data_IF_195329221694
#
_entry.id   IF_195329221694
#
_cell.length_a   1.000
_cell.length_b   1.000
_cell.length_c   1.000
_cell.angle_alpha   90.00
_cell.angle_beta   90.00
_cell.angle_gamma   90.00
#
_symmetry.space_group_name_H-M   'P 1'
#
loop_
_entity.id
_entity.type
_entity.pdbx_description
1 polymer ?
#
# COMPACT_ATOMS: atom_id res chain seq x y z
N UNK A 1 3.84 -34.55 14.42
CA UNK A 1 3.03 -33.25 14.09
C UNK A 1 2.62 -32.69 13.05
N UNK A 2 1.36 -32.42 12.86
CA UNK A 2 1.10 -31.35 11.90
C UNK A 2 1.56 -30.28 12.04
N UNK A 3 2.83 -29.57 11.49
CA UNK A 3 3.08 -28.04 11.38
C UNK A 3 2.03 -27.12 11.10
N UNK A 4 1.72 -26.65 12.64
CA UNK A 4 0.91 -25.90 12.56
C UNK A 4 1.27 -24.15 11.66
N UNK A 5 0.56 -24.07 10.46
CA UNK A 5 1.18 -23.01 10.07
C UNK A 5 0.55 -21.42 10.90
N UNK A 6 0.94 -20.79 10.48
CA UNK A 6 0.37 -19.39 11.33
C UNK A 6 -0.99 -18.78 10.15
N UNK A 7 -1.75 -18.06 11.24
CA UNK A 7 -3.16 -17.46 10.19
C UNK A 7 -2.58 -16.14 9.44
N UNK A 8 -1.57 -15.58 9.96
CA UNK A 8 -1.52 -14.22 9.29
C UNK A 8 0.04 -14.34 9.11
N UNK A 9 0.74 -13.92 8.11
CA UNK A 9 2.13 -13.73 7.44
C UNK A 9 2.03 -12.22 7.39
N UNK A 10 2.95 -11.83 8.42
CA UNK A 10 3.22 -9.86 8.48
C UNK A 10 4.58 -10.16 7.07
N UNK A 11 4.47 -8.93 6.07
CA UNK A 11 5.60 -8.77 5.55
C UNK A 11 6.06 -7.64 5.14
N UNK A 12 6.68 -7.34 6.25
CA UNK A 12 7.15 -5.53 6.27
C UNK A 12 8.76 -5.29 4.77
N UNK A 13 7.89 -4.79 3.65
CA UNK A 13 9.12 -4.22 2.68
C UNK A 13 10.04 -3.18 3.69
N UNK A 14 11.67 -3.58 3.41
CA UNK A 14 12.15 -2.63 4.15
C UNK A 14 13.16 -2.07 3.40
N UNK A 15 13.83 -1.02 3.31
CA UNK A 15 15.24 0.13 2.66
C UNK A 15 15.55 0.93 3.80
N UNK A 16 16.48 0.75 4.15
CA UNK A 16 17.39 1.43 5.52
C UNK A 16 16.12 2.15 6.36
N UNK A 17 16.72 2.70 7.50
CA UNK A 17 15.78 3.18 8.42
C UNK A 17 15.79 1.97 9.63
N UNK A 18 16.94 1.29 10.07
CA UNK A 18 16.85 0.70 11.33
C UNK A 18 16.34 0.80 12.62
N UNK A 19 15.84 2.27 12.99
CA UNK A 19 15.29 3.08 14.27
C UNK A 19 13.80 2.58 13.81
N UNK A 20 13.35 3.19 12.83
CA UNK A 20 11.54 2.84 12.18
C UNK A 20 11.21 1.78 12.40
N UNK A 21 12.03 0.48 12.10
CA UNK A 21 11.99 -0.85 11.94
C UNK A 21 11.63 -1.38 13.20
N UNK A 22 12.88 -0.63 13.83
CA UNK A 22 13.00 -1.30 15.14
C UNK A 22 11.38 -1.11 15.94
N UNK A 23 11.09 -0.02 15.95
CA UNK A 23 9.78 0.77 16.40
C UNK A 23 8.69 -0.35 15.67
N UNK A 24 8.53 -0.34 14.91
CA UNK A 24 7.70 -1.03 14.25
C UNK A 24 7.14 -2.41 14.73
N UNK A 25 8.11 -3.43 14.97
CA UNK A 25 8.69 -4.29 15.51
C UNK A 25 8.53 -5.07 16.62
N UNK A 26 8.73 -3.60 17.53
CA UNK A 26 8.52 -3.59 18.92
C UNK A 26 6.75 -3.41 19.38
N UNK A 27 6.06 -3.05 18.72
CA UNK A 27 4.75 -2.81 18.55
C UNK A 27 3.84 -3.81 17.82
N UNK A 28 4.90 -4.95 16.71
CA UNK A 28 4.30 -5.80 16.47
C UNK A 28 3.91 -7.36 17.45
N UNK A 29 4.95 -7.14 17.99
CA UNK A 29 5.36 -7.80 19.13
C UNK A 29 4.59 -7.95 20.85
N UNK A 30 4.19 -7.02 20.50
CA UNK A 30 2.82 -6.42 21.62
C UNK A 30 1.42 -6.97 21.69
N UNK A 31 1.34 -7.57 20.13
CA UNK A 31 0.28 -8.37 19.40
C UNK A 31 -0.69 -9.20 20.20
N UNK A 32 -2.02 -8.98 21.06
CA UNK A 32 -2.96 -10.12 21.37
C UNK A 32 -3.19 -11.42 20.63
N UNK A 33 -3.11 -11.01 18.88
CA UNK A 33 -3.21 -12.04 18.17
C UNK A 33 -2.02 -13.44 18.40
N UNK A 34 -1.97 -14.47 18.56
CA UNK A 34 -1.01 -15.42 18.92
C UNK A 34 -0.59 -15.77 17.42
N UNK A 35 -1.07 -16.27 16.46
CA UNK A 35 -1.35 -17.08 15.33
C UNK A 35 -0.72 -16.59 14.31
N UNK A 36 0.67 -15.65 14.39
CA UNK A 36 0.92 -15.04 13.33
C UNK A 36 2.94 -15.26 13.07
N UNK A 37 3.44 -15.36 11.78
CA UNK A 37 4.49 -14.92 11.71
C UNK A 37 5.07 -13.68 11.17
N UNK A 38 6.50 -12.72 11.02
CA UNK A 38 6.45 -11.46 10.82
C UNK A 38 7.73 -12.26 9.70
N UNK A 39 7.69 -11.50 8.51
CA UNK A 39 8.89 -11.31 7.63
C UNK A 39 9.33 -9.96 7.16
N UNK A 40 10.67 -9.71 7.07
CA UNK A 40 11.05 -8.84 6.29
C UNK A 40 11.32 -8.42 5.20
N UNK A 41 11.48 -8.39 4.38
CA UNK A 41 11.93 -8.34 3.00
C UNK A 41 12.82 -7.04 2.71
N UNK A 42 14.45 -7.00 3.08
CA UNK A 42 15.10 -6.47 3.00
C UNK A 42 15.32 -5.85 1.57
N UNK A 43 15.24 -4.73 0.78
CA UNK A 43 15.68 -4.68 -0.17
C UNK A 43 16.67 -3.91 -0.42
N UNK A 44 18.07 -4.29 0.12
CA UNK A 44 19.51 -4.25 -0.16
C UNK A 44 19.78 -2.89 0.95
N UNK A 45 19.45 -3.40 1.92
CA UNK A 45 19.67 -1.86 2.54
C UNK A 45 21.57 -1.97 3.35
N UNK A 46 22.18 -0.77 3.58
CA UNK A 46 22.86 -0.28 3.76
C UNK A 46 23.86 -0.12 5.16
N UNK A 47 22.71 -0.03 5.94
CA UNK A 47 22.13 0.53 7.79
C UNK A 47 22.81 -0.56 8.46
N UNK A 48 22.92 -1.23 8.40
CA UNK A 48 22.76 -2.43 9.15
C UNK A 48 22.10 -3.22 10.07
N UNK A 49 20.40 -2.79 8.78
CA UNK A 49 18.90 -3.55 9.20
C UNK A 49 19.20 -4.59 9.34
N UNK A 50 20.29 -5.74 8.33
CA UNK A 50 20.15 -6.94 7.84
C UNK A 50 20.64 -8.01 9.06
N UNK A 51 21.93 -6.94 9.63
CA UNK A 51 22.78 -7.94 10.82
C UNK A 51 21.97 -7.80 12.28
N UNK A 52 21.56 -6.48 12.16
CA UNK A 52 20.74 -5.92 13.61
C UNK A 52 19.67 -6.76 13.49
N UNK A 53 18.66 -7.45 12.67
CA UNK A 53 17.26 -8.57 12.47
C UNK A 53 18.29 -9.80 13.39
N UNK A 54 18.78 -10.10 12.35
CA UNK A 54 19.86 -11.69 12.92
C UNK A 54 19.72 -11.59 14.18
N UNK A 55 20.57 -10.87 14.90
CA UNK A 55 21.33 -10.52 16.14
C UNK A 55 20.32 -10.55 16.97
N UNK A 56 19.29 -9.23 16.93
CA UNK A 56 17.97 -9.01 18.12
C UNK A 56 16.78 -9.81 18.07
N UNK A 57 16.88 -9.91 16.77
CA UNK A 57 15.48 -10.90 16.28
C UNK A 57 15.15 -12.28 15.43
N UNK A 58 16.06 -13.77 15.91
CA UNK A 58 16.88 -14.69 14.99
C UNK A 58 15.01 -15.26 14.66
N UNK A 59 13.70 -14.90 15.40
CA UNK A 59 12.61 -15.48 14.62
C UNK A 59 11.98 -15.14 13.56
N UNK A 60 12.02 -13.98 13.44
CA UNK A 60 12.00 -13.14 12.37
C UNK A 60 12.20 -13.61 11.18
N UNK A 61 11.82 -14.01 10.08
CA UNK A 61 12.11 -14.48 8.97
C UNK A 61 12.63 -13.21 7.88
N UNK A 62 14.02 -13.46 7.49
CA UNK A 62 14.46 -11.92 6.64
C UNK A 62 15.26 -12.39 5.25
N UNK A 63 13.76 -11.96 4.32
CA UNK A 63 14.39 -11.97 3.15
C UNK A 63 15.25 -10.92 2.61
N UNK A 64 16.53 -11.52 2.22
CA UNK A 64 18.04 -10.65 1.91
C UNK A 64 17.70 -10.18 -0.22
N UNK A 65 17.18 -9.19 -0.21
CA UNK A 65 17.44 -9.04 -1.81
C UNK A 65 18.43 -8.34 -2.57
N UNK A 66 19.01 -8.49 -3.24
CA UNK A 66 20.58 -8.32 -4.18
C UNK A 66 19.86 -6.60 -4.53
N UNK A 67 19.39 -6.18 -4.65
CA UNK A 67 18.75 -4.16 -4.85
C UNK A 67 17.47 -4.16 -4.18
N UNK A 68 17.21 -2.96 -4.58
CA UNK A 68 16.00 -2.12 -4.49
C UNK A 68 14.60 -2.57 -5.57
N UNK A 69 13.72 -3.23 -5.32
CA UNK A 69 13.03 -3.37 -5.96
C UNK A 69 11.20 -2.89 -5.73
N UNK A 70 11.97 -1.84 -4.80
CA UNK A 70 10.61 -1.07 -4.53
C UNK A 70 9.84 -1.32 -3.66
N UNK A 71 8.49 -0.99 -3.05
CA UNK A 71 7.83 -2.15 -2.23
C UNK A 71 6.40 -2.89 -3.29
N UNK A 72 6.03 -2.47 -4.53
CA UNK A 72 5.52 -4.01 -4.76
C UNK A 72 6.73 -5.18 -5.22
N UNK A 73 7.47 -5.13 -5.15
CA UNK A 73 8.50 -6.04 -5.09
C UNK A 73 9.28 -7.13 -4.13
N UNK A 74 9.50 -5.75 -3.21
CA UNK A 74 9.93 -6.21 -1.79
C UNK A 74 8.70 -6.61 -1.24
N UNK A 75 7.12 -6.72 -1.16
CA UNK A 75 6.32 -7.33 -0.68
C UNK A 75 6.40 -8.58 -1.57
N UNK A 76 6.33 -8.93 -2.82
CA UNK A 76 6.15 -10.07 -3.52
C UNK A 76 7.24 -10.89 -3.25
N UNK A 77 8.24 -10.64 -3.40
CA UNK A 77 9.70 -11.58 -2.28
C UNK A 77 9.24 -12.22 -1.13
N UNK A 78 8.60 -11.56 -0.55
CA UNK A 78 8.09 -11.53 1.27
C UNK A 78 7.16 -12.77 1.06
N UNK A 79 5.92 -12.46 0.45
CA UNK A 79 4.95 -13.17 0.40
C UNK A 79 4.83 -14.39 -0.66
N UNK A 80 6.35 -14.40 -1.00
CA UNK A 80 6.76 -16.25 -1.42
C UNK A 80 7.31 -16.68 -0.19
N UNK A 81 7.32 -16.31 0.93
CA UNK A 81 7.85 -16.77 2.14
C UNK A 81 7.38 -16.95 3.14
N UNK A 82 5.90 -16.62 3.16
CA UNK A 82 4.63 -16.36 3.49
C UNK A 82 4.31 -18.27 4.02
N UNK A 83 3.79 -18.40 5.10
CA UNK A 83 3.26 -19.44 5.00
C UNK A 83 1.28 -19.54 5.76
N UNK A 84 1.08 -18.42 6.43
CA UNK A 84 -0.07 -17.86 6.67
C UNK A 84 -1.21 -17.83 5.58
N UNK A 85 -2.48 -17.93 5.75
CA UNK A 85 -3.89 -17.76 5.07
C UNK A 85 -3.76 -16.51 4.45
N UNK A 86 -3.93 -15.64 5.07
CA UNK A 86 -3.70 -14.05 5.29
C UNK A 86 -2.31 -13.73 5.34
N UNK A 87 -2.12 -12.62 4.33
CA UNK A 87 -0.83 -11.87 3.73
C UNK A 87 -1.19 -10.86 4.60
N UNK A 88 -0.44 -9.72 5.50
CA UNK A 88 -0.41 -8.67 5.62
C UNK A 88 0.60 -7.74 4.97
N UNK A 89 0.30 -6.90 4.58
CA UNK A 89 1.57 -5.84 3.58
C UNK A 89 1.51 -4.74 4.48
N UNK A 90 2.67 -4.70 5.48
CA UNK A 90 2.98 -3.41 6.73
C UNK A 90 3.49 -2.40 6.26
N UNK A 91 3.90 -1.29 6.42
CA UNK A 91 4.69 -0.76 5.81
C UNK A 91 5.75 -0.49 7.55
N UNK A 92 6.52 -0.27 7.02
CA UNK A 92 8.55 -0.19 8.59
C UNK A 92 8.06 0.85 9.51
N UNK A 93 7.16 1.86 8.69
CA UNK A 93 7.06 2.94 9.60
C UNK A 93 5.70 3.42 10.16
N UNK A 94 5.30 2.34 10.58
CA UNK A 94 3.79 1.56 11.75
C UNK A 94 4.28 1.49 12.65
N UNK A 95 2.84 1.86 14.26
CA UNK A 95 3.00 1.44 14.78
C UNK A 95 1.34 0.95 15.07
N UNK A 96 1.15 0.01 15.64
CA UNK A 96 -0.52 -0.77 15.79
C UNK A 96 -0.26 -1.07 17.57
N UNK A 97 -1.83 -1.16 17.35
CA UNK A 97 -2.66 -1.27 18.86
C UNK A 97 -2.68 -2.92 18.95
N UNK A 98 -2.19 -2.92 20.17
CA UNK A 98 -2.08 -4.74 20.54
C UNK A 98 -3.33 -5.52 19.82
N UNK A 99 -4.29 -5.11 19.65
CA UNK A 99 -5.48 -5.84 19.39
C UNK A 99 -5.56 -5.67 17.60
N UNK A 100 -4.70 -4.80 16.88
CA UNK A 100 -5.33 -4.67 15.65
C UNK A 100 -5.25 -6.10 14.59
N UNK A 101 -4.66 -6.99 15.04
CA UNK A 101 -4.73 -7.97 13.96
C UNK A 101 -6.05 -9.00 14.22
N UNK A 102 -6.62 -8.76 15.56
CA UNK A 102 -7.72 -9.90 15.84
C UNK A 102 -9.01 -9.79 14.83
N UNK A 103 -9.10 -7.99 14.78
CA UNK A 103 -10.67 -7.29 14.75
C UNK A 103 -10.08 -7.84 12.60
N UNK A 104 -8.94 -7.56 12.17
CA UNK A 104 -8.59 -8.10 10.77
C UNK A 104 -9.01 -9.14 10.43
N UNK A 105 -8.62 -10.39 11.12
CA UNK A 105 -8.89 -11.55 10.92
C UNK A 105 -10.52 -11.78 11.19
N UNK A 106 -10.91 -11.68 12.32
CA UNK A 106 -12.38 -11.88 12.66
C UNK A 106 -12.87 -11.60 11.31
N UNK A 107 -13.11 -10.05 10.71
CA UNK A 107 -13.57 -9.93 9.75
C UNK A 107 -13.49 -10.74 8.40
N UNK A 108 -12.37 -10.93 8.42
CA UNK A 108 -11.77 -11.45 6.77
C UNK A 108 -12.49 -13.16 7.19
N UNK A 109 -12.46 -13.69 7.89
CA UNK A 109 -12.91 -15.23 8.63
C UNK A 109 -15.15 -15.22 8.15
N UNK A 110 -15.53 -14.05 8.47
CA UNK A 110 -16.76 -13.96 9.01
C UNK A 110 -17.21 -14.19 7.49
N UNK A 111 -16.68 -13.56 6.18
CA UNK A 111 -17.39 -13.37 5.16
C UNK A 111 -15.76 -13.79 4.25
N UNK A 112 -15.88 -14.90 3.14
CA UNK A 112 -15.45 -15.15 2.18
C UNK A 112 -15.21 -14.34 0.92
N UNK A 113 -16.70 -13.60 0.56
CA UNK A 113 -16.19 -12.76 -0.37
C UNK A 113 -15.05 -11.68 0.18
N UNK A 114 -14.95 -11.48 0.78
CA UNK A 114 -13.91 -10.28 1.08
C UNK A 114 -12.44 -10.99 0.96
N UNK A 115 -12.09 -10.15 -0.30
CA UNK A 115 -10.32 -10.88 -0.71
C UNK A 115 -9.33 -9.38 0.38
N UNK A 116 -9.68 -8.31 0.48
CA UNK A 116 -8.64 -7.46 0.86
C UNK A 116 -9.35 -6.61 2.39
N UNK A 117 -8.76 -6.21 3.05
CA UNK A 117 -9.26 -5.37 4.45
C UNK A 117 -8.08 -4.47 4.52
N UNK A 118 -8.10 -2.98 5.23
CA UNK A 118 -7.34 -2.33 5.69
C UNK A 118 -8.02 -2.05 7.38
N UNK A 119 -7.02 -1.79 8.24
CA UNK A 119 -7.28 -0.59 9.47
C UNK A 119 -7.77 0.13 9.17
N UNK A 120 -8.22 1.06 10.16
CA UNK A 120 -7.91 2.26 10.43
C UNK A 120 -7.24 2.80 10.25
N UNK A 121 -6.27 4.10 9.79
CA UNK A 121 -5.09 4.53 9.86
C UNK A 121 -4.86 6.00 10.41
N UNK A 122 -4.30 6.30 11.47
CA UNK A 122 -4.08 7.43 11.84
C UNK A 122 -2.87 8.11 11.46
N UNK A 123 -2.47 9.62 11.59
CA UNK A 123 -1.40 10.35 12.09
C UNK A 123 -1.09 9.74 13.18
N UNK A 124 0.40 9.46 12.85
CA UNK A 124 1.43 8.90 14.31
C UNK A 124 1.75 9.91 15.10
N UNK A 125 2.15 11.43 14.79
CA UNK A 125 2.37 12.54 15.25
C UNK A 125 1.05 13.30 15.98
N UNK A 126 -0.03 13.03 15.73
CA UNK A 126 -1.38 13.44 16.13
C UNK A 126 -2.55 12.41 15.84
N UNK A 127 -2.61 11.73 16.72
CA UNK A 127 -3.13 10.33 17.13
C UNK A 127 -4.46 10.31 16.63
N UNK A 128 -5.31 12.32 16.59
CA UNK A 128 -6.53 12.11 16.25
C UNK A 128 -7.26 12.28 14.94
N UNK A 129 -5.92 12.50 13.92
CA UNK A 129 -6.08 12.77 12.97
C UNK A 129 -5.82 11.47 11.87
N UNK A 130 -6.59 11.65 10.99
CA UNK A 130 -6.69 10.86 9.94
C UNK A 130 -5.10 10.53 9.04
N UNK A 131 -4.70 9.70 8.68
CA UNK A 131 -3.49 9.67 8.35
C UNK A 131 -3.75 9.89 6.48
N UNK A 132 -2.90 10.66 6.12
CA UNK A 132 -2.45 10.72 4.83
C UNK A 132 -3.08 9.88 3.41
N UNK A 133 -2.64 8.65 3.75
CA UNK A 133 -2.01 7.71 2.93
C UNK A 133 -3.16 6.34 3.00
N UNK A 134 -4.38 6.62 3.71
CA UNK A 134 -5.44 6.07 3.45
C UNK A 134 -6.69 6.02 4.53
N UNK A 135 -6.35 6.68 5.70
CA UNK A 135 -7.22 6.70 6.69
C UNK A 135 -8.52 5.56 6.89
N UNK A 136 -9.66 5.99 6.97
CA UNK A 136 -10.95 5.01 7.16
C UNK A 136 -11.18 4.21 5.74
N UNK A 137 -10.65 3.97 5.13
CA UNK A 137 -10.94 3.13 3.35
C UNK A 137 -11.09 4.19 2.63
N UNK A 138 -10.18 3.67 1.26
CA UNK A 138 -10.82 4.32 0.26
C UNK A 138 -10.87 4.16 -1.42
N UNK A 139 -11.46 5.04 -2.00
CA UNK A 139 -12.62 5.48 -3.34
C UNK A 139 -11.54 5.94 -4.07
N UNK A 140 -12.46 5.76 -5.61
CA UNK A 140 -11.87 6.45 -6.65
C UNK A 140 -13.03 6.68 -7.53
N UNK A 141 -12.34 8.10 -7.81
CA UNK A 141 -13.19 8.65 -8.79
C UNK A 141 -13.40 7.99 -10.52
N UNK A 142 -14.78 8.31 -11.49
CA UNK A 142 -14.28 8.12 -12.36
C UNK A 142 -13.42 8.38 -13.83
N UNK A 143 -12.28 9.15 -13.25
CA UNK A 143 -11.76 9.57 -13.75
C UNK A 143 -10.06 8.61 -13.01
N UNK A 144 -10.18 8.39 -11.83
CA UNK A 144 -9.01 7.17 -11.86
C UNK A 144 -7.96 8.39 -10.85
N UNK A 145 -8.87 9.23 -9.96
CA UNK A 145 -7.82 9.94 -8.52
C UNK A 145 -8.48 9.03 -7.46
N UNK A 146 -7.55 8.70 -6.76
CA UNK A 146 -7.94 8.15 -5.18
C UNK A 146 -8.21 9.04 -4.66
N UNK A 147 -9.09 8.93 -3.41
CA UNK A 147 -10.06 9.71 -2.37
C UNK A 147 -10.05 8.32 -1.09
N UNK A 148 -9.65 9.12 -0.28
CA UNK A 148 -10.19 8.34 1.27
C UNK A 148 -11.05 8.59 1.94
N UNK A 149 -11.45 7.97 2.89
CA UNK A 149 -12.64 8.75 3.76
C UNK A 149 -11.27 9.40 4.84
N UNK A 150 -11.53 10.66 5.77
CA UNK A 150 -10.39 11.12 6.63
C UNK A 150 -9.71 12.09 6.03
N UNK A 151 -9.55 12.24 4.59
CA UNK A 151 -9.24 13.33 4.01
C UNK A 151 -9.53 13.70 3.02
N UNK A 152 -9.68 15.33 2.52
CA UNK A 152 -10.15 15.98 1.45
C UNK A 152 -8.73 16.52 0.87
N UNK A 153 -8.54 16.05 -0.27
CA UNK A 153 -7.07 16.60 -1.05
C UNK A 153 -5.75 16.29 -0.02
N UNK A 154 -5.11 17.58 0.18
CA UNK A 154 -4.19 17.60 1.67
C UNK A 154 -4.68 18.27 2.47
N UNK A 155 -5.73 18.36 3.19
CA UNK A 155 -6.04 18.51 4.57
C UNK A 155 -6.83 16.89 5.38
N UNK A 156 -6.27 16.33 6.11
CA UNK A 156 -6.85 15.24 7.14
C UNK A 156 -7.71 15.75 7.86
N UNK A 157 -8.64 15.20 8.60
CA UNK A 157 -9.71 15.65 9.48
C UNK A 157 -9.41 14.42 10.57
N UNK A 158 -9.92 15.04 11.52
CA UNK A 158 -9.86 14.67 12.90
C UNK A 158 -10.49 13.77 13.14
N UNK A 159 -10.23 12.54 13.84
CA UNK A 159 -11.08 11.57 14.16
C UNK A 159 -12.30 11.75 15.03
N UNK A 160 -13.36 11.71 14.88
CA UNK A 160 -14.81 12.19 15.50
C UNK A 160 -15.46 10.86 16.00
N UNK A 161 -15.15 9.89 15.71
CA UNK A 161 -15.91 8.17 14.92
C UNK A 161 -16.83 8.53 14.03
N UNK A 162 -16.79 9.38 12.93
CA UNK A 162 -17.83 9.74 12.10
C UNK A 162 -17.25 8.42 10.72
N UNK A 163 -16.26 7.98 11.10
CA UNK A 163 -16.05 6.65 10.38
C UNK A 163 -15.91 4.99 10.80
N UNK A 164 -16.25 5.26 11.71
CA UNK A 164 -16.35 3.73 12.49
C UNK A 164 -17.48 2.75 12.47
N UNK A 165 -18.00 2.75 11.33
CA UNK A 165 -18.51 1.42 10.85
C UNK A 165 -17.82 0.85 9.53
N UNK A 166 -17.01 -0.55 10.09
CA UNK A 166 -16.81 -1.55 9.06
C UNK A 166 -17.88 -1.35 7.60
N UNK A 167 -16.96 -1.07 6.42
CA UNK A 167 -17.41 -1.01 5.29
C UNK A 167 -16.78 -1.47 3.80
N UNK A 168 -17.61 -1.37 2.87
CA UNK A 168 -17.26 -1.91 1.70
C UNK A 168 -15.88 -0.56 0.79
N UNK A 169 -14.51 -0.64 0.64
CA UNK A 169 -14.36 0.42 -0.14
C UNK A 169 -13.58 0.31 -1.50
N UNK A 170 -13.03 0.70 -1.89
CA UNK A 170 -12.76 0.89 -3.28
C UNK A 170 -11.60 -0.22 -3.24
N UNK A 171 -10.27 0.88 -2.46
CA UNK A 171 -8.96 0.06 -2.29
C UNK A 171 -8.58 0.02 -0.64
N UNK A 172 -7.66 -0.64 -0.54
CA UNK A 172 -7.08 -0.68 0.98
C UNK A 172 -5.81 -0.32 1.04
N UNK A 173 -5.35 0.59 2.11
CA UNK A 173 -3.60 1.39 1.62
C UNK A 173 -2.76 0.18 2.02
N UNK A 174 -1.75 0.45 0.98
CA UNK A 174 -0.73 -0.28 1.19
C UNK A 174 0.26 0.21 2.49
N UNK A 175 0.05 1.06 3.48
CA UNK A 175 0.40 1.01 4.73
C UNK A 175 0.19 0.40 5.68
N UNK A 176 -0.97 -0.40 5.38
CA UNK A 176 -1.20 -2.38 6.31
C UNK A 176 -2.61 -2.67 5.28
N UNK A 177 -2.10 -3.59 5.02
CA UNK A 177 -3.23 -4.14 4.08
C UNK A 177 -3.36 -5.72 4.07
N UNK A 178 -4.22 -6.21 4.83
CA UNK A 178 -4.55 -7.81 4.44
C UNK A 178 -5.13 -8.50 3.59
N UNK A 179 -4.72 -9.91 2.91
CA UNK A 179 -4.92 -9.98 1.34
C UNK A 179 -5.15 -11.71 1.90
N UNK A 180 -6.40 -12.35 1.57
CA UNK A 180 -6.12 -13.63 1.29
C UNK A 180 -5.06 -14.14 -0.06
N UNK A 181 -4.42 -14.96 0.52
CA UNK A 181 -3.04 -15.38 0.29
C UNK A 181 -3.56 -16.22 -0.82
N UNK A 182 -4.01 -16.49 -1.40
CA UNK A 182 -4.94 -17.57 -2.80
C UNK A 182 -5.14 -16.60 -3.62
N UNK A 183 -6.46 -15.35 -2.96
CA UNK A 183 -6.64 -14.44 -3.73
C UNK A 183 -5.47 -13.33 -4.17
N UNK A 184 -4.85 -13.49 -3.76
CA UNK A 184 -3.07 -12.68 -3.79
C UNK A 184 -2.50 -13.06 -4.71
N UNK A 185 -2.20 -14.26 -5.23
CA UNK A 185 -1.66 -15.16 -6.02
C UNK A 185 -2.53 -15.29 -7.29
N UNK A 186 -3.44 -15.66 -7.06
CA UNK A 186 -4.66 -15.33 -8.07
C UNK A 186 -4.81 -14.76 -9.15
N UNK A 187 -4.82 -13.15 -8.43
CA UNK A 187 -4.78 -11.85 -9.42
C UNK A 187 -3.65 -11.32 -9.96
N UNK A 188 -2.42 -12.41 -9.57
CA UNK A 188 -1.09 -12.18 -10.50
C UNK A 188 -0.04 -11.38 -9.04
N UNK A 189 -0.55 -11.25 -8.16
CA UNK A 189 0.29 -10.35 -7.49
C UNK A 189 0.25 -8.80 -7.10
N UNK A 190 1.27 -7.94 -6.30
CA UNK A 190 1.98 -6.71 -6.73
C UNK A 190 2.41 -7.06 -8.17
N UNK A 191 1.74 -5.66 -8.93
CA UNK A 191 2.84 -5.70 -10.58
C UNK A 191 4.09 -4.73 -9.82
N UNK A 192 5.20 -5.43 -10.35
CA UNK A 192 6.38 -4.73 -9.79
C UNK A 192 6.77 -3.42 -10.99
N UNK A 193 5.92 -3.40 -11.95
CA UNK A 193 5.94 -1.88 -12.46
C UNK A 193 5.76 -0.83 -12.08
N UNK A 194 4.76 -1.05 -10.92
CA UNK A 194 4.56 -0.06 -9.98
C UNK A 194 5.68 0.52 -9.36
N UNK A 195 6.79 -0.01 -8.93
CA UNK A 195 7.68 0.13 -7.83
C UNK A 195 6.85 0.44 -6.72
N UNK A 196 6.45 1.37 -6.49
CA UNK A 196 5.75 1.57 -5.14
C UNK A 196 4.49 3.19 -5.39
N UNK A 197 4.03 2.87 -4.86
CA UNK A 197 2.31 3.98 -5.06
C UNK A 197 1.52 3.31 -6.32
N UNK A 198 -0.03 3.15 -6.02
CA UNK A 198 -1.00 2.74 -6.93
C UNK A 198 -0.86 1.24 -7.16
N UNK A 199 -0.09 0.18 -6.62
CA UNK A 199 0.04 -1.10 -6.91
C UNK A 199 -0.69 -2.06 -5.92
N UNK A 200 -1.46 -0.86 -4.84
CA UNK A 200 -2.28 -1.91 -3.94
C UNK A 200 -3.67 -1.24 -4.30
N UNK A 201 -3.66 0.23 -5.25
CA UNK A 201 -5.11 -0.09 -5.64
C UNK A 201 -5.49 -0.66 -6.69
N UNK A 202 -3.91 -0.91 -7.54
CA UNK A 202 -4.50 -1.69 -8.97
C UNK A 202 -4.44 -3.23 -8.44
N UNK A 203 -4.06 -3.71 -7.11
CA UNK A 203 -4.53 -4.82 -6.69
C UNK A 203 -5.63 -5.21 -6.44
N UNK A 204 -6.49 -3.96 -5.72
CA UNK A 204 -7.70 -3.95 -5.26
C UNK A 204 -8.79 -3.94 -6.09
N UNK A 205 -8.47 -2.85 -7.36
CA UNK A 205 -9.26 -3.09 -8.49
C UNK A 205 -9.60 -4.76 -9.36
N UNK A 206 -7.99 -5.15 -9.42
CA UNK A 206 -8.18 -6.70 -10.13
C UNK A 206 -9.33 -7.31 -9.34
N UNK A 207 -8.72 -8.10 -7.29
CA UNK A 207 -9.68 -8.49 -6.91
C UNK A 207 -11.44 -8.15 -6.99
N UNK A 208 -11.55 -7.19 -7.12
CA UNK A 208 -12.93 -6.83 -7.27
C UNK A 208 -13.52 -6.79 -8.29
N UNK A 209 -12.64 -6.81 -9.60
CA UNK A 209 -12.82 -7.34 -11.01
C UNK A 209 -13.26 -9.33 -11.18
N UNK A 210 -12.55 -9.92 -10.30
CA UNK A 210 -12.49 -11.54 -9.90
C UNK A 210 -14.15 -11.40 -9.22
N UNK A 211 -14.42 -10.58 -8.36
CA UNK A 211 -15.95 -10.60 -7.47
C UNK A 211 -16.23 -10.87 -6.50
N UNK A 212 -15.06 -10.30 -6.16
CA UNK A 212 -14.22 -9.87 -4.12
C UNK A 212 -14.96 -8.74 -3.98
N UNK A 213 -14.53 -8.47 -2.51
CA UNK A 213 -14.72 -7.51 -2.16
C UNK A 213 -13.48 -6.94 -1.27
N UNK A 214 -13.39 -5.51 -1.22
CA UNK A 214 -12.29 -4.83 -0.12
C UNK A 214 -13.03 -4.23 0.89
N UNK A 215 -12.63 -4.26 1.94
CA UNK A 215 -13.19 -3.17 2.98
C UNK A 215 -12.22 -2.75 4.13
N UNK A 216 -12.81 -1.61 5.19
CA UNK A 216 -11.89 -1.06 6.14
C UNK A 216 -12.54 -1.76 7.36
N UNK A 217 -11.95 -2.29 8.03
CA UNK A 217 -11.92 -2.20 9.39
C UNK A 217 -11.86 -1.50 10.35
N UNK A 218 -12.75 -0.70 10.95
CA UNK A 218 -12.30 0.68 11.67
C UNK A 218 -11.85 0.60 12.98
N UNK A 219 -12.17 -1.09 13.65
CA UNK A 219 -11.86 -1.14 14.98
C UNK A 219 -10.39 -1.69 15.53
N UNK A 220 -10.03 -2.06 13.75
CA UNK A 220 -8.31 -2.23 13.74
C UNK A 220 -7.71 -1.01 13.56
N UNK A 221 -6.60 -0.73 14.70
CA UNK A 221 -6.17 0.26 14.23
C UNK A 221 -4.57 0.23 14.22
N UNK A 222 -4.26 1.11 13.37
CA UNK A 222 -2.79 1.53 12.73
C UNK A 222 -2.30 2.69 12.82
N UNK A 223 -1.29 3.27 13.59
CA UNK A 223 -0.82 4.38 13.36
C UNK A 223 0.47 4.51 12.78
N UNK A 224 0.43 5.85 11.64
CA UNK A 224 1.66 5.81 11.06
C UNK A 224 2.17 6.96 10.52
N UNK A 225 3.74 6.98 10.31
CA UNK A 225 4.52 8.01 10.76
C UNK A 225 4.70 9.02 9.27
N UNK A 226 4.07 8.56 8.30
CA UNK A 226 4.57 8.91 6.75
C UNK A 226 5.68 9.43 6.21
N UNK A 227 5.64 9.13 4.98
CA UNK A 227 7.01 10.06 4.53
C UNK A 227 8.35 9.58 4.77
N UNK A 228 8.76 8.56 5.34
CA UNK A 228 10.16 8.24 5.87
C UNK A 228 11.17 8.06 4.49
N UNK A 229 10.33 7.21 3.85
CA UNK A 229 10.88 6.42 2.70
C UNK A 229 10.89 7.13 1.22
N UNK A 230 9.82 8.05 1.23
CA UNK A 230 9.50 9.06 -0.09
C UNK A 230 9.26 10.44 0.43
N UNK A 231 10.22 11.32 0.77
CA UNK A 231 9.90 12.31 1.16
C UNK A 231 8.54 13.40 -0.02
N UNK A 232 7.80 14.03 0.75
CA UNK A 232 6.66 14.97 -0.39
C UNK A 232 7.61 15.67 -0.79
N UNK A 233 7.00 16.33 -2.52
CA UNK A 233 7.67 17.17 -3.41
C UNK A 233 8.84 16.90 -4.18
N UNK A 234 9.13 15.43 -3.67
CA UNK A 234 10.41 14.99 -4.66
C UNK A 234 9.97 14.61 -6.03
N UNK A 235 10.99 14.99 -7.48
CA UNK A 235 10.65 14.62 -8.21
C UNK A 235 10.18 12.77 -8.67
N UNK A 236 10.97 12.19 -8.01
CA UNK A 236 10.28 10.89 -7.85
C UNK A 236 8.90 10.63 -7.12
N UNK A 237 8.66 10.99 -6.37
CA UNK A 237 7.50 10.91 -5.91
C UNK A 237 6.54 11.50 -6.94
N UNK A 238 6.56 12.63 -7.67
CA UNK A 238 5.93 13.14 -8.64
C UNK A 238 5.58 12.43 -9.70
N UNK A 239 6.57 11.73 -10.23
CA UNK A 239 6.97 10.65 -11.57
C UNK A 239 5.52 9.74 -10.90
N UNK A 240 5.96 9.32 -10.20
CA UNK A 240 5.92 7.70 -9.77
C UNK A 240 4.27 7.71 -9.51
N UNK A 241 3.54 9.17 -8.56
CA UNK A 241 2.22 9.26 -8.77
C UNK A 241 1.69 9.41 -9.96
N UNK A 242 1.92 10.19 -10.77
CA UNK A 242 1.18 10.56 -12.03
C UNK A 242 1.53 9.13 -13.19
N UNK A 243 2.52 8.72 -13.23
CA UNK A 243 3.09 7.74 -14.21
C UNK A 243 2.02 6.31 -13.57
N UNK A 244 1.99 6.05 -12.34
CA UNK A 244 1.21 4.80 -12.11
C UNK A 244 -0.74 5.04 -12.00
N UNK A 245 -0.68 6.05 -12.02
CA UNK A 245 -2.05 6.51 -12.02
C UNK A 245 -2.71 6.79 -13.15
N UNK A 246 -1.85 6.71 -14.10
CA UNK A 246 -2.46 6.63 -15.94
C UNK A 246 -2.26 5.06 -16.19
N UNK A 247 -1.40 4.41 -15.53
CA UNK A 247 -0.72 3.55 -15.59
C UNK A 247 -1.86 1.95 -14.99
N UNK A 248 -2.20 2.17 -14.05
CA UNK A 248 -3.51 1.74 -13.71
C UNK A 248 -4.90 1.88 -14.41
N UNK A 249 -5.03 3.15 -14.50
CA UNK A 249 -6.28 3.27 -15.74
C UNK A 249 -6.31 2.94 -16.84
N UNK A 250 -5.09 2.54 -17.16
CA UNK A 250 -5.37 2.20 -18.07
C UNK A 250 -4.86 0.30 -18.78
N UNK A 251 -4.35 -0.47 -17.35
CA UNK A 251 -4.40 -1.34 -17.02
C UNK A 251 -5.55 -2.22 -16.67
N UNK A 252 -6.75 -1.76 -16.00
CA UNK A 252 -7.71 -1.96 -15.91
C UNK A 252 -9.04 -1.68 -16.26
N UNK A 253 -9.21 -0.70 -17.20
CA UNK A 253 -10.56 -0.24 -18.46
C UNK A 253 -10.27 -1.26 -19.04
N UNK A 254 -11.81 -1.24 -19.67
CA UNK A 254 -11.44 -2.17 -21.37
C UNK A 254 -11.29 -1.01 -21.95
N UNK A 255 -10.66 -1.18 -23.32
CA UNK A 255 -9.68 -0.53 -24.44
C UNK A 255 -10.66 0.81 -24.79
N UNK A 256 -11.78 0.90 -24.67
CA UNK A 256 -12.55 1.99 -25.02
C UNK A 256 -13.12 2.95 -24.32
N UNK A 257 -12.92 2.33 -22.68
CA UNK A 257 -13.57 3.10 -21.83
C UNK A 257 -11.86 3.93 -21.60
N UNK A 258 -10.86 3.15 -21.42
CA UNK A 258 -9.55 3.55 -21.36
C UNK A 258 -9.24 4.34 -22.02
N UNK A 259 -9.27 4.44 -23.35
CA UNK A 259 -9.01 5.74 -24.57
C UNK A 259 -9.93 6.63 -24.26
N UNK A 260 -10.94 6.87 -23.88
CA UNK A 260 -12.23 8.11 -23.31
C UNK A 260 -11.05 8.92 -22.20
N UNK A 261 -11.51 8.18 -20.97
CA UNK A 261 -11.13 8.04 -19.75
C UNK A 261 -9.58 9.03 -19.74
N UNK A 262 -8.87 7.74 -20.47
CA UNK A 262 -7.54 8.77 -20.84
C UNK A 262 -6.87 9.63 -21.46
N UNK A 263 -7.68 9.95 -22.74
CA UNK A 263 -7.30 11.39 -23.45
C UNK A 263 -7.90 12.22 -22.00
N UNK A 264 -9.07 12.41 -21.35
CA UNK A 264 -9.24 13.43 -20.65
C UNK A 264 -8.31 13.43 -19.35
N UNK A 265 -7.75 12.54 -18.63
CA UNK A 265 -6.99 12.47 -17.59
C UNK A 265 -5.42 13.04 -18.21
N UNK A 266 -5.28 12.55 -19.69
CA UNK A 266 -3.97 13.68 -20.06
C UNK A 266 -4.14 15.15 -20.28
N UNK A 267 -5.35 15.50 -20.52
CA UNK A 267 -5.69 16.69 -20.41
C UNK A 267 -5.78 17.43 -19.37
N UNK A 268 -5.97 16.73 -18.30
CA UNK A 268 -6.20 16.94 -16.70
C UNK A 268 -4.51 17.14 -16.15
N UNK A 269 -3.89 16.53 -16.99
CA UNK A 269 -2.47 16.40 -16.62
C UNK A 269 -1.58 17.59 -16.88
N UNK A 270 -1.59 18.06 -18.22
CA UNK A 270 -1.57 19.26 -19.30
C UNK A 270 -2.09 20.47 -17.94
N UNK A 271 -3.02 20.49 -17.21
CA UNK A 271 -3.49 21.43 -16.64
C UNK A 271 -2.62 21.35 -15.33
N UNK A 272 -2.14 20.32 -14.66
CA UNK A 272 -1.40 19.91 -13.54
C UNK A 272 -0.25 20.57 -13.68
N UNK A 273 0.25 20.61 -14.93
CA UNK A 273 1.60 20.80 -15.33
C UNK A 273 1.50 22.78 -15.11
N UNK A 274 0.12 23.36 -16.22
CA UNK A 274 0.29 24.31 -16.06
C UNK A 274 0.29 25.13 -14.36
N UNK A 275 -0.45 24.05 -13.93
CA UNK A 275 -1.02 24.99 -12.37
C UNK A 275 0.76 24.85 -11.72
N UNK A 276 1.64 23.87 -11.75
CA UNK A 276 2.78 23.26 -11.46
C UNK A 276 3.91 24.61 -11.75
N UNK A 277 3.53 24.78 -13.14
CA UNK A 277 4.85 26.26 -13.56
C UNK A 277 4.23 27.47 -12.59
N UNK A 278 2.97 27.19 -12.86
CA UNK A 278 2.44 28.96 -11.96
C UNK A 278 3.14 29.10 -10.65
N UNK A 279 3.06 27.92 -9.81
CA UNK A 279 3.75 27.21 -8.35
C UNK A 279 5.13 27.65 -8.24
N UNK A 280 5.61 27.64 -9.47
CA UNK A 280 7.30 27.45 -9.75
C UNK A 280 7.85 26.04 -9.02
N UNK A 281 6.98 24.94 -9.27
CA UNK A 281 7.47 23.52 -8.51
C UNK A 281 7.72 22.61 -9.73
N UNK A 282 9.19 22.96 -10.24
CA UNK A 282 9.84 22.48 -11.53
C UNK A 282 10.09 20.40 -11.03
N UNK A 283 9.82 20.27 -10.14
CA UNK A 283 9.95 19.09 -9.48
C UNK A 283 8.70 18.27 -9.91
N UNK A 284 7.90 19.27 -10.12
CA UNK A 284 6.50 18.59 -10.13
C UNK A 284 6.24 18.41 -11.80
N UNK A 285 6.41 20.07 -12.76
CA UNK A 285 6.55 20.23 -13.83
C UNK A 285 7.42 19.01 -14.41
N UNK A 286 8.55 18.44 -14.21
CA UNK A 286 9.54 17.53 -14.64
C UNK A 286 9.15 15.84 -14.37
N UNK A 287 8.34 15.58 -13.27
CA UNK A 287 7.77 14.59 -12.83
C UNK A 287 6.31 13.78 -13.39
N UNK A 288 5.77 15.15 -14.25
CA UNK A 288 4.29 14.81 -14.78
C UNK A 288 4.91 14.50 -16.61
N UNK A 289 5.79 15.69 -16.28
CA UNK A 289 6.26 15.31 -17.96
C UNK A 289 7.30 13.93 -18.45
N UNK A 290 7.53 13.47 -17.39
CA UNK A 290 8.94 12.12 -17.47
C UNK A 290 7.70 11.35 -17.50
N UNK A 291 6.68 11.14 -16.63
CA UNK A 291 5.10 10.32 -17.05
C UNK A 291 4.44 10.18 -18.02
N UNK A 292 4.00 11.07 -18.88
CA UNK A 292 3.70 11.51 -19.90
C UNK A 292 4.37 10.64 -20.83
N UNK A 293 5.51 10.82 -21.02
CA UNK A 293 6.74 10.34 -21.75
C UNK A 293 7.05 8.98 -21.58
N UNK A 294 7.20 8.14 -20.78
CA UNK A 294 7.03 7.03 -20.16
C UNK A 294 5.71 6.66 -20.78
N UNK A 295 4.32 6.42 -20.72
CA UNK A 295 3.47 5.98 -20.95
C UNK A 295 3.48 6.01 -22.23
N UNK A 296 3.78 6.97 -22.95
CA UNK A 296 3.92 6.82 -24.61
C UNK A 296 4.69 5.58 -25.21
N UNK A 297 5.85 5.55 -24.51
CA UNK A 297 7.25 5.29 -25.27
C UNK A 297 7.05 3.43 -24.52
N UNK A 298 6.15 3.36 -23.39
CA UNK A 298 5.89 1.97 -23.24
C UNK A 298 4.18 1.58 -23.79
N UNK A 299 3.67 1.29 -24.87
CA UNK A 299 2.43 0.83 -24.81
C UNK A 299 2.48 -0.85 -24.91
N UNK A 300 3.42 -1.45 -24.97
CA UNK A 300 3.37 -2.99 -24.92
C UNK A 300 3.05 -3.21 -23.46
N UNK A 301 3.79 -2.52 -22.59
CA UNK A 301 3.91 -2.92 -21.11
C UNK A 301 2.51 -2.48 -20.32
N UNK A 302 1.75 -1.81 -21.61
CA UNK A 302 0.51 -1.35 -20.54
C UNK A 302 -0.51 -2.18 -20.80
N UNK A 303 -0.34 -2.94 -22.09
CA UNK A 303 -1.11 -3.51 -22.74
C UNK A 303 -1.26 -4.90 -21.98
N UNK A 304 -0.54 -5.61 -21.58
CA UNK A 304 -0.62 -6.79 -21.16
C UNK A 304 -1.63 -7.31 -20.03
#
# INVERSE_FOLDING_TARGET
>A
MTEQHPTVSIIIPHWNGIETLSECIDSLLKSTFESYEVIVADNASSDGSQAWIKESHPHIKLVENDRNYGYAGGCNRGADKASGEFLVFLNNDTIQKSDWLHYLVELMEKDNTIAAAQPKILNYYQKKMFDYAGGSGGYMDMFCFPYARGRLFLEQEEDQGQYNDAKKCFWASGTAIMVRKELFVEAGKFDEIFFAHMEEIDLCWRLQAMGHHVWVEPQSIVYHKNAVSLPMHTHRKYYLNHRNSLLMLLSNFSVPVAFYVGFIRIMLEFIAVGYAVIKLDWNHVTGILRSLIWILFHPVTILK
#
